data_IF_771406551840
#
_entry.id   IF_771406551840
#
_cell.length_a   1.000
_cell.length_b   1.000
_cell.length_c   1.000
_cell.angle_alpha   90.00
_cell.angle_beta   90.00
_cell.angle_gamma   90.00
#
_symmetry.space_group_name_H-M   'P 1'
#
loop_
_entity.id
_entity.type
_entity.pdbx_description
1 polymer ?
#
# COMPACT_ATOMS: atom_id res chain seq x y z
N UNK A 1 5.66 8.22 -4.52
CA UNK A 1 5.30 6.83 -5.11
C UNK A 1 4.01 6.98 -6.13
N UNK A 2 2.52 6.05 -5.83
CA UNK A 2 1.65 6.23 -6.75
C UNK A 2 1.08 7.77 -5.96
N UNK A 3 0.10 8.27 -6.65
CA UNK A 3 -0.69 9.18 -6.76
C UNK A 3 -2.35 8.53 -6.35
N UNK A 4 -3.06 9.24 -5.86
CA UNK A 4 -4.70 9.12 -6.37
C UNK A 4 -5.20 8.67 -7.63
N UNK A 5 -4.78 9.37 -8.47
CA UNK A 5 -5.66 8.64 -10.11
C UNK A 5 -4.29 7.48 -10.26
N UNK A 6 -3.62 7.00 -9.68
CA UNK A 6 -3.02 5.72 -10.00
C UNK A 6 -2.51 4.62 -8.79
N UNK A 7 -3.20 5.08 -7.61
CA UNK A 7 -3.33 4.03 -6.41
C UNK A 7 -3.55 2.56 -6.88
N UNK A 8 -4.76 2.53 -7.15
CA UNK A 8 -5.50 1.44 -7.58
C UNK A 8 -4.89 0.77 -8.64
N UNK A 9 -4.35 1.06 -9.88
CA UNK A 9 -2.70 0.52 -10.65
C UNK A 9 -1.72 0.16 -10.09
N UNK A 10 -1.51 1.06 -8.72
CA UNK A 10 -0.69 -0.03 -8.27
C UNK A 10 -0.63 -0.71 -7.63
N UNK A 11 -1.90 -1.30 -6.65
CA UNK A 11 -2.41 -2.04 -6.27
C UNK A 11 -2.69 -3.27 -7.25
N UNK A 12 -3.20 -3.27 -8.32
CA UNK A 12 -3.64 -3.90 -9.15
C UNK A 12 -1.88 -4.54 -10.06
N UNK A 13 -0.92 -3.67 -10.33
CA UNK A 13 -0.17 -4.38 -10.35
C UNK A 13 0.73 -5.29 -9.42
N UNK A 14 0.83 -4.76 -8.47
CA UNK A 14 1.26 -5.71 -6.96
C UNK A 14 0.88 -7.02 -7.27
N UNK A 15 -0.45 -7.16 -7.71
CA UNK A 15 -1.37 -8.23 -7.64
C UNK A 15 -0.88 -9.15 -8.92
N UNK A 16 -0.80 -8.58 -10.23
CA UNK A 16 -0.90 -9.19 -11.12
C UNK A 16 0.35 -9.49 -11.73
N UNK A 17 1.16 -8.92 -11.00
CA UNK A 17 2.98 -9.32 -11.15
C UNK A 17 3.80 -9.86 -9.95
N UNK A 18 2.85 -10.43 -8.88
CA UNK A 18 2.59 -11.28 -7.77
C UNK A 18 4.03 -10.62 -7.15
N UNK A 19 4.21 -9.42 -6.70
CA UNK A 19 4.93 -8.87 -6.07
C UNK A 19 5.08 -8.99 -4.83
N UNK A 20 5.48 -10.01 -4.34
CA UNK A 20 5.98 -9.73 -2.75
C UNK A 20 6.61 -8.83 -1.73
N UNK A 21 7.42 -8.09 -2.07
CA UNK A 21 7.91 -6.95 -1.32
C UNK A 21 7.88 -5.62 -2.07
N UNK A 22 7.46 -4.60 -1.14
CA UNK A 22 7.14 -3.24 -1.90
C UNK A 22 8.08 -2.60 -0.35
N UNK A 23 9.34 -1.86 -1.15
CA UNK A 23 10.14 -1.23 -0.33
C UNK A 23 9.58 0.65 -0.79
N UNK A 24 9.29 1.19 0.05
CA UNK A 24 8.86 2.59 0.16
C UNK A 24 10.43 3.46 0.97
N UNK A 25 10.89 4.01 0.23
CA UNK A 25 12.00 4.99 1.05
C UNK A 25 11.47 6.47 0.80
N UNK A 26 10.40 7.05 0.75
CA UNK A 26 9.60 8.38 1.49
C UNK A 26 8.39 8.01 2.09
N UNK A 27 8.50 9.57 3.03
CA UNK A 27 7.94 9.55 3.84
C UNK A 27 6.27 9.92 2.87
N UNK A 28 4.75 9.77 3.62
CA UNK A 28 3.77 10.36 2.85
C UNK A 28 3.77 11.87 2.00
N UNK A 29 4.55 12.75 3.35
CA UNK A 29 4.25 14.08 3.66
C UNK A 29 6.11 14.17 3.94
N UNK A 30 6.97 15.12 3.07
CA UNK A 30 8.28 15.68 3.42
C UNK A 30 8.52 17.26 3.00
N UNK A 31 8.99 17.91 4.13
CA UNK A 31 8.89 19.73 3.65
C UNK A 31 7.42 20.03 2.95
N UNK A 32 6.58 19.28 3.68
CA UNK A 32 5.08 19.87 3.56
C UNK A 32 4.83 19.60 2.11
N UNK A 33 5.43 18.72 1.40
CA UNK A 33 4.95 18.52 -0.20
C UNK A 33 4.62 17.04 -0.03
N UNK A 34 3.65 16.51 -0.50
CA UNK A 34 2.77 15.39 -0.70
C UNK A 34 3.90 14.72 -1.37
N UNK A 35 4.28 13.45 -1.29
CA UNK A 35 5.40 12.68 -2.22
C UNK A 35 5.04 11.35 -2.19
N UNK A 36 3.71 10.75 -1.53
CA UNK A 36 3.16 9.46 -1.76
C UNK A 36 1.94 9.65 -1.35
N UNK A 37 0.58 8.99 -2.50
CA UNK A 37 -0.73 8.68 -1.60
C UNK A 37 -0.30 7.53 -0.73
N UNK A 38 -1.06 7.33 0.42
CA UNK A 38 -1.11 5.65 1.16
C UNK A 38 -1.98 4.92 0.47
N UNK A 39 -1.43 3.84 0.35
CA UNK A 39 -1.93 2.58 -0.70
C UNK A 39 -2.21 1.43 0.17
N UNK A 40 -2.30 1.48 1.74
CA UNK A 40 -2.24 1.19 2.96
C UNK A 40 -3.72 0.77 3.69
N UNK A 41 -4.05 -0.02 4.27
CA UNK A 41 -4.99 0.27 5.24
C UNK A 41 -4.24 0.76 6.42
N UNK A 42 -4.72 1.77 7.29
CA UNK A 42 -4.32 1.99 8.78
C UNK A 42 -4.70 0.74 10.16
N UNK A 43 -6.03 0.43 9.91
CA UNK A 43 -6.36 -0.82 10.11
C UNK A 43 -7.08 -1.64 9.69
N UNK A 44 -7.48 -2.84 9.80
CA UNK A 44 -8.49 -3.39 9.05
C UNK A 44 -8.08 -3.73 7.36
N UNK A 45 -9.19 -3.56 6.67
CA UNK A 45 -8.55 -4.00 5.12
C UNK A 45 -9.36 -2.38 4.32
N UNK A 46 -9.00 -2.26 3.33
CA UNK A 46 -9.39 -1.06 2.19
C UNK A 46 -9.32 -1.78 0.62
N UNK A 47 -10.43 -1.34 -0.10
CA UNK A 47 -10.28 -1.67 -1.89
C UNK A 47 -9.80 -0.77 -2.38
N UNK A 48 -9.08 -1.10 -3.20
CA UNK A 48 -8.57 -0.63 -4.15
C UNK A 48 -9.15 -1.23 -5.95
N UNK A 49 -9.89 -0.66 -5.88
CA UNK A 49 -10.91 -1.27 -7.24
C UNK A 49 -11.33 -2.85 -7.54
N UNK A 50 -10.65 -4.08 -7.94
CA UNK A 50 -11.25 -5.24 -7.48
C UNK A 50 -10.29 -6.13 -6.32
N UNK A 51 -9.76 -5.08 -5.69
CA UNK A 51 -8.31 -5.83 -5.11
C UNK A 51 -8.86 -5.60 -3.73
N UNK A 52 -8.95 -6.08 -2.43
CA UNK A 52 -9.04 -5.98 -0.99
C UNK A 52 -7.60 -6.24 -0.07
N UNK A 53 -7.18 -5.09 0.22
CA UNK A 53 -6.02 -4.79 0.78
C UNK A 53 -6.00 -4.93 2.75
N UNK A 54 -5.68 -6.18 3.08
CA UNK A 54 -5.82 -6.03 4.34
C UNK A 54 -4.66 -5.99 5.37
N UNK A 55 -4.26 -5.04 5.77
CA UNK A 55 -3.37 -5.02 7.49
C UNK A 55 -3.38 -6.14 8.10
N UNK A 56 -2.49 -7.29 8.10
CA UNK A 56 -2.33 -8.28 9.14
C UNK A 56 -1.26 -7.74 10.10
N UNK A 57 0.08 -7.37 10.09
CA UNK A 57 0.48 -6.96 10.64
C UNK A 57 1.12 -5.25 10.56
N UNK A 58 1.86 -4.47 11.64
CA UNK A 58 2.53 -3.28 11.70
C UNK A 58 3.64 -3.41 12.48
N UNK A 59 5.07 -3.26 12.31
CA UNK A 59 6.21 -4.17 13.41
C UNK A 59 6.51 -1.94 13.09
N UNK A 60 6.77 -1.19 14.11
CA UNK A 60 7.56 -0.14 13.75
C UNK A 60 8.98 -0.35 14.73
N UNK A 61 9.74 0.09 13.79
CA UNK A 61 11.49 0.28 14.40
C UNK A 61 11.95 2.04 14.40
N UNK A 62 13.09 2.12 14.44
CA UNK A 62 13.50 3.44 15.16
C UNK A 62 13.55 4.60 13.18
N UNK A 63 14.39 3.40 12.69
CA UNK A 63 14.33 3.86 11.16
C UNK A 63 13.72 3.83 10.36
N UNK A 64 12.33 2.41 10.37
CA UNK A 64 11.97 1.89 9.07
C UNK A 64 10.56 1.10 9.67
N UNK A 65 9.23 1.03 9.33
CA UNK A 65 8.38 0.52 10.10
C UNK A 65 7.93 -0.58 8.61
N UNK A 66 7.94 -1.74 8.76
CA UNK A 66 7.34 -3.07 8.39
C UNK A 66 5.91 -3.46 8.33
N UNK A 67 5.41 -3.94 7.34
CA UNK A 67 3.80 -3.92 7.48
C UNK A 67 3.59 -5.14 6.41
N UNK A 68 2.82 -5.89 7.22
CA UNK A 68 2.61 -7.22 6.20
C UNK A 68 1.22 -6.55 6.00
N UNK A 69 0.80 -7.01 4.50
CA UNK A 69 -0.16 -6.99 3.92
C UNK A 69 -0.91 -8.45 3.11
N UNK A 70 -1.79 -8.51 3.33
CA UNK A 70 -2.97 -9.78 2.65
C UNK A 70 -3.30 -8.79 1.52
N UNK A 71 -3.19 -9.42 -0.32
CA UNK A 71 -3.71 -8.59 -1.01
C UNK A 71 -4.69 -9.65 -1.55
N UNK A 72 -6.36 -9.64 -1.77
CA UNK A 72 -7.17 -10.63 -2.31
C UNK A 72 -8.20 -10.00 -3.67
N UNK A 73 -8.10 -10.56 -4.81
CA UNK A 73 -8.60 -9.97 -6.18
C UNK A 73 -9.88 -10.59 -5.26
N UNK A 74 -11.24 -9.52 -4.95
CA UNK A 74 -12.45 -10.15 -5.18
C UNK A 74 -13.19 -10.17 -6.60
N UNK A 75 -13.78 -11.64 -6.70
CA UNK A 75 -14.44 -11.36 -8.11
C UNK A 75 -16.07 -10.96 -7.60
N UNK A 76 -16.30 -10.09 -8.59
CA UNK A 76 -17.66 -9.80 -8.45
C UNK A 76 -18.06 -10.97 -9.13
#
# INVERSE_FOLDING_TARGET
GPNKVIVDDFIRMLWEQKVEKVVMLTNLIEEAKHKCDQYWPEDGEMHFGEIRVRLINTQVFADYTIRKLELLKVRA
#
